data_IF_863931418029
#
_entry.id   IF_863931418029
#
_cell.length_a   1.000
_cell.length_b   1.000
_cell.length_c   1.000
_cell.angle_alpha   90.00
_cell.angle_beta   90.00
_cell.angle_gamma   90.00
#
_symmetry.space_group_name_H-M   'P 1'
#
loop_
_entity.id
_entity.type
_entity.pdbx_description
1 polymer ?
#
# COMPACT_ATOMS: atom_id res chain seq x y z
N UNK A 1 -9.58 14.72 -9.62
CA UNK A 1 -8.44 14.32 -9.47
C UNK A 1 -8.37 13.16 -10.33
N UNK A 2 -7.00 13.30 -11.11
CA UNK A 2 -6.74 12.01 -12.09
C UNK A 2 -5.24 11.54 -11.76
N UNK A 3 -5.13 10.50 -10.76
CA UNK A 3 -4.12 10.06 -10.68
C UNK A 3 -3.73 9.07 -12.00
N UNK A 4 -2.29 9.81 -12.42
CA UNK A 4 -1.64 8.98 -13.39
C UNK A 4 -1.00 7.50 -13.08
N UNK A 5 -1.61 6.63 -13.11
CA UNK A 5 -0.75 5.53 -12.55
C UNK A 5 -1.00 4.47 -13.96
N UNK A 6 -0.14 4.61 -15.01
CA UNK A 6 0.24 3.37 -15.74
C UNK A 6 0.79 2.29 -15.00
N UNK A 7 -0.15 1.41 -14.65
CA UNK A 7 0.12 0.13 -14.16
C UNK A 7 -0.40 -0.93 -14.90
N UNK A 8 0.33 -1.37 -15.88
CA UNK A 8 -0.43 -2.55 -16.63
C UNK A 8 -0.55 -3.56 -15.97
N UNK A 9 -2.29 -4.02 -15.74
CA UNK A 9 -2.91 -4.92 -15.13
C UNK A 9 -3.01 -4.92 -13.32
N UNK A 10 -3.05 -3.87 -13.15
CA UNK A 10 -3.22 -3.69 -11.57
C UNK A 10 -4.74 -2.36 -11.52
N UNK A 11 -5.31 -3.44 -10.34
CA UNK A 11 -6.65 -2.57 -9.82
C UNK A 11 -6.35 -1.81 -8.78
N UNK A 12 -7.04 -0.63 -8.36
CA UNK A 12 -6.80 0.53 -7.40
C UNK A 12 -7.74 0.65 -6.89
N UNK A 13 -8.56 0.49 -5.68
CA UNK A 13 -9.75 1.58 -5.30
C UNK A 13 -9.61 2.32 -3.93
N UNK A 14 -9.97 3.19 -3.99
CA UNK A 14 -10.15 4.61 -3.03
C UNK A 14 -11.19 4.65 -2.60
N UNK A 15 -10.48 5.01 -1.08
CA UNK A 15 -12.00 5.13 0.07
C UNK A 15 -11.35 6.61 0.62
N UNK A 16 -12.35 7.70 0.65
CA UNK A 16 -11.88 8.97 1.53
C UNK A 16 -12.86 9.22 2.60
N UNK A 17 -13.51 8.26 3.38
CA UNK A 17 -14.50 8.29 4.41
C UNK A 17 -14.10 9.34 5.29
N UNK A 18 -12.42 9.15 5.99
CA UNK A 18 -11.78 9.77 7.13
C UNK A 18 -11.03 11.18 6.78
N UNK A 19 -10.51 11.14 5.24
CA UNK A 19 -9.66 12.47 4.70
C UNK A 19 -8.70 11.59 4.46
N UNK A 20 -8.43 10.63 4.95
CA UNK A 20 -7.34 9.37 4.66
C UNK A 20 -7.57 8.93 3.09
N UNK A 21 -6.48 8.48 2.28
CA UNK A 21 -6.56 7.58 1.09
C UNK A 21 -6.43 6.79 1.28
N UNK A 22 -6.88 5.60 0.79
CA UNK A 22 -6.58 4.30 0.92
C UNK A 22 -6.41 3.94 -0.44
N UNK A 23 -5.70 2.84 -0.43
CA UNK A 23 -5.11 2.81 -1.88
C UNK A 23 -4.75 0.73 -1.64
N UNK A 24 -5.38 -0.16 -2.26
CA UNK A 24 -5.10 -1.41 -2.48
C UNK A 24 -4.26 -1.68 -3.93
N UNK A 25 -3.26 -2.64 -3.64
CA UNK A 25 -2.24 -2.58 -4.66
C UNK A 25 -2.00 -4.37 -4.45
N UNK A 26 -2.15 -5.11 -5.85
CA UNK A 26 -1.92 -6.42 -5.60
C UNK A 26 -0.48 -6.48 -6.95
N UNK A 27 0.09 -7.52 -6.25
CA UNK A 27 1.40 -7.85 -7.24
C UNK A 27 1.31 -9.27 -7.30
N UNK A 28 0.58 -9.23 -8.65
CA UNK A 28 0.00 -11.05 -9.60
C UNK A 28 1.38 -11.66 -9.61
N UNK A 29 2.95 -11.27 -9.92
CA UNK A 29 3.61 -11.59 -10.31
C UNK A 29 3.91 -12.56 -9.04
N UNK A 30 4.35 -13.51 -10.09
CA UNK A 30 4.76 -15.04 -9.24
C UNK A 30 6.02 -15.04 -8.46
N UNK A 31 7.63 -14.52 -8.87
CA UNK A 31 8.32 -14.47 -8.56
C UNK A 31 9.25 -13.09 -8.59
N UNK A 32 8.80 -11.96 -9.20
CA UNK A 32 9.70 -10.77 -9.54
C UNK A 32 8.55 -9.64 -8.16
N UNK A 33 9.80 -8.71 -7.66
CA UNK A 33 9.53 -8.17 -6.86
C UNK A 33 9.22 -6.51 -7.46
N UNK A 34 8.18 -6.27 -7.54
CA UNK A 34 7.76 -4.73 -7.94
C UNK A 34 7.93 -3.61 -7.37
N UNK A 35 8.57 -2.72 -8.29
CA UNK A 35 9.41 -1.44 -7.67
C UNK A 35 8.29 -0.30 -8.01
N UNK A 36 7.50 0.42 -7.78
CA UNK A 36 6.73 1.98 -8.03
C UNK A 36 6.86 2.83 -6.97
N UNK A 37 6.26 3.82 -7.27
CA UNK A 37 5.79 4.60 -7.01
C UNK A 37 4.26 5.14 -6.60
N UNK A 38 3.60 5.57 -5.83
CA UNK A 38 2.39 6.35 -5.36
C UNK A 38 2.69 7.63 -5.48
N UNK A 39 2.33 8.34 -6.42
CA UNK A 39 2.24 10.10 -6.59
C UNK A 39 0.46 10.41 -5.68
N UNK A 40 0.58 11.22 -5.04
CA UNK A 40 -0.53 11.77 -4.46
C UNK A 40 -0.41 13.59 -5.14
N UNK A 41 -1.37 13.67 -6.08
CA UNK A 41 -1.48 15.06 -6.37
C UNK A 41 -2.21 16.16 -5.51
N UNK A 42 -2.16 17.24 -5.03
CA UNK A 42 -2.27 17.99 -4.07
C UNK A 42 -1.70 18.21 -3.03
N UNK A 43 -2.00 17.43 -2.13
CA UNK A 43 -1.40 17.57 -0.72
C UNK A 43 0.26 16.36 -0.40
N UNK A 44 1.10 17.33 0.56
CA UNK A 44 2.08 16.00 0.86
C UNK A 44 1.60 15.05 1.79
N UNK A 45 2.17 14.04 1.77
CA UNK A 45 1.53 13.02 2.65
C UNK A 45 2.77 12.82 3.84
N UNK A 46 2.15 12.71 4.84
CA UNK A 46 2.88 12.38 6.24
C UNK A 46 3.36 11.15 6.31
N UNK A 47 2.35 10.52 6.59
CA UNK A 47 2.59 9.20 7.06
C UNK A 47 1.84 7.86 5.58
N UNK A 48 2.48 6.55 5.79
CA UNK A 48 1.73 6.06 5.06
C UNK A 48 1.66 4.65 6.39
N UNK A 49 0.81 3.94 6.66
CA UNK A 49 0.32 2.60 7.02
C UNK A 49 0.54 1.50 5.79
N UNK A 50 1.14 0.81 5.75
CA UNK A 50 1.20 -0.10 4.48
C UNK A 50 1.10 -1.75 5.73
N UNK A 51 0.06 -2.07 5.34
CA UNK A 51 -0.44 -3.59 5.43
C UNK A 51 -0.02 -4.44 4.37
N UNK A 52 0.76 -5.82 4.44
CA UNK A 52 1.53 -6.55 3.42
C UNK A 52 0.79 -7.92 3.45
N UNK A 53 -0.20 -8.64 3.16
CA UNK A 53 -0.06 -10.10 3.61
C UNK A 53 0.94 -10.94 2.85
N UNK A 54 1.78 -11.36 3.17
CA UNK A 54 2.79 -12.10 2.76
C UNK A 54 2.84 -13.65 3.32
N UNK A 55 3.49 -14.83 2.68
CA UNK A 55 3.78 -15.93 2.60
C UNK A 55 4.79 -16.39 2.22
N UNK A 56 5.78 -17.59 2.77
CA UNK A 56 6.82 -18.33 1.80
C UNK A 56 6.92 -18.48 0.46
N UNK A 57 5.47 -18.40 0.24
CA UNK A 57 5.44 -18.71 -1.47
C UNK A 57 3.10 -18.57 -1.81
N UNK A 58 3.34 -18.84 -3.09
CA UNK A 58 1.83 -18.37 -2.95
C UNK A 58 1.16 -19.59 -3.05
N UNK A 59 1.77 -20.79 -2.75
CA UNK A 59 1.26 -22.25 -2.35
C UNK A 59 0.81 -22.35 -0.90
N UNK A 60 1.16 -21.48 -0.12
CA UNK A 60 1.61 -21.06 1.08
C UNK A 60 -0.53 -20.72 1.59
N UNK A 61 -0.35 -21.21 2.73
CA UNK A 61 -1.89 -21.35 3.51
C UNK A 61 -1.65 -21.29 4.93
N UNK A 62 -2.48 -20.99 5.76
CA UNK A 62 -2.39 -21.38 7.14
C UNK A 62 -2.94 -23.15 7.34
N UNK A 63 -2.44 -23.64 8.52
CA UNK A 63 -2.73 -24.61 9.21
C UNK A 63 -2.94 -25.16 10.65
N UNK A 64 -3.52 -25.85 11.41
CA UNK A 64 -3.74 -25.89 12.80
C UNK A 64 -2.23 -25.46 13.36
N UNK A 65 -1.29 -26.71 12.85
CA UNK A 65 -0.12 -26.53 13.15
C UNK A 65 0.92 -25.17 13.15
N UNK A 66 0.67 -24.45 11.73
CA UNK A 66 1.11 -23.21 11.47
C UNK A 66 0.18 -22.01 11.23
N UNK A 67 -0.96 -21.50 12.15
CA UNK A 67 -1.62 -20.36 11.87
C UNK A 67 -1.39 -19.37 11.41
N UNK A 68 -0.47 -18.93 11.28
CA UNK A 68 0.65 -17.64 10.89
C UNK A 68 1.79 -17.64 9.78
N UNK A 69 1.26 -18.95 8.82
CA UNK A 69 2.12 -18.71 7.61
C UNK A 69 1.49 -18.48 6.62
N UNK A 70 0.94 -17.66 6.61
CA UNK A 70 0.14 -16.57 5.61
C UNK A 70 -0.43 -15.20 6.63
N UNK A 71 0.08 -14.29 6.76
CA UNK A 71 -0.16 -13.08 7.35
C UNK A 71 0.18 -11.66 7.39
N UNK A 72 -0.57 -10.77 8.04
CA UNK A 72 -0.33 -9.54 7.74
C UNK A 72 0.51 -8.80 8.59
N UNK A 73 1.33 -8.02 7.94
CA UNK A 73 2.86 -6.81 8.39
C UNK A 73 2.69 -5.73 8.17
N UNK A 74 2.23 -5.39 9.09
CA UNK A 74 2.04 -3.63 8.93
C UNK A 74 3.49 -2.74 9.62
N UNK A 75 3.41 -1.99 8.59
CA UNK A 75 4.89 -0.81 8.71
C UNK A 75 3.90 0.39 8.87
N UNK A 76 4.57 1.36 9.66
CA UNK A 76 4.17 2.43 9.33
C UNK A 76 5.53 2.92 8.87
N UNK A 77 4.95 4.18 7.55
CA UNK A 77 6.32 5.19 6.96
C UNK A 77 6.04 6.37 7.06
N UNK A 78 7.47 6.98 7.51
CA UNK A 78 7.06 8.42 7.19
C UNK A 78 7.57 8.54 5.47
N UNK A 79 6.86 9.83 5.58
CA UNK A 79 6.58 9.87 4.08
C UNK A 79 7.22 11.58 3.64
N UNK A 80 7.24 12.33 4.02
CA UNK A 80 6.94 13.82 4.34
C UNK A 80 7.22 14.78 2.48
N UNK A 81 6.88 14.10 1.67
CA UNK A 81 6.62 14.05 0.27
C UNK A 81 5.43 13.68 0.08
N UNK A 82 5.06 14.01 -1.29
CA UNK A 82 3.71 13.90 -2.59
C UNK A 82 4.23 12.38 -2.84
N UNK A 83 5.77 11.79 -2.64
CA UNK A 83 5.80 10.49 -3.29
C UNK A 83 6.10 9.65 -2.29
N UNK A 84 5.58 8.37 -2.50
CA UNK A 84 5.93 7.35 -1.53
C UNK A 84 5.98 5.99 -2.46
N UNK A 85 7.35 5.76 -2.13
CA UNK A 85 8.12 4.96 -3.04
C UNK A 85 7.90 3.22 -1.99
N UNK A 86 7.31 2.23 -3.10
CA UNK A 86 6.67 1.40 -3.00
C UNK A 86 7.27 -0.13 -3.22
N UNK A 87 7.77 -0.85 -2.74
CA UNK A 87 8.45 -2.28 -3.46
C UNK A 87 7.08 -3.37 -2.59
N UNK A 88 6.56 -3.69 -3.83
CA UNK A 88 5.99 -5.06 -3.77
C UNK A 88 6.19 -6.52 -3.98
N UNK A 89 6.43 -7.54 -3.36
CA UNK A 89 6.59 -8.70 -3.18
C UNK A 89 6.10 -9.71 -3.89
N UNK A 90 6.65 -10.34 -4.44
CA UNK A 90 5.88 -11.40 -5.65
C UNK A 90 4.36 -11.36 -4.80
N UNK A 91 3.06 -11.82 -5.42
CA UNK A 91 2.20 -12.65 -4.71
C UNK A 91 2.05 -12.11 -3.65
N UNK A 92 1.78 -10.79 -3.42
CA UNK A 92 1.45 -9.75 -2.69
C UNK A 92 0.62 -8.68 -2.40
N UNK A 93 -0.65 -8.94 -1.56
CA UNK A 93 -1.61 -7.64 -1.51
C UNK A 93 -0.91 -6.92 -0.62
N UNK A 94 -0.75 -5.43 -0.47
CA UNK A 94 -0.43 -4.35 -0.15
C UNK A 94 -1.43 -3.03 -0.11
N UNK A 95 -2.27 -2.98 1.15
CA UNK A 95 -2.98 -1.68 1.39
C UNK A 95 -2.17 -0.51 2.11
N UNK A 96 -2.56 0.66 1.37
CA UNK A 96 -1.74 1.89 1.88
C UNK A 96 -2.73 2.62 2.60
N UNK A 97 -2.72 3.02 3.77
CA UNK A 97 -3.31 3.72 4.21
C UNK A 97 -2.91 5.26 4.48
N UNK A 98 -3.18 6.32 3.70
CA UNK A 98 -1.97 7.82 3.56
C UNK A 98 -2.98 9.03 4.59
N UNK A 99 -2.08 9.09 5.14
CA UNK A 99 -2.80 10.19 6.31
C UNK A 99 -2.32 11.81 5.90
N UNK A 100 -3.32 12.46 5.74
CA UNK A 100 -3.30 13.76 4.77
C UNK A 100 -2.20 14.82 6.31
N UNK A 101 -1.05 15.38 5.44
CA UNK A 101 -0.74 16.44 6.76
C UNK A 101 -1.78 17.49 6.98
N UNK A 102 -2.53 17.55 8.50
CA UNK A 102 -3.35 18.46 8.76
C UNK A 102 -3.04 19.47 8.05
N UNK A 103 -3.99 20.17 7.55
CA UNK A 103 -4.11 21.33 7.09
C UNK A 103 -4.36 22.04 8.20
N UNK A 104 -3.28 22.92 8.99
CA UNK A 104 -3.04 24.04 10.15
C UNK A 104 -4.10 24.48 9.47
N UNK A 105 -5.77 25.12 9.95
CA UNK A 105 -6.43 25.92 9.95
C UNK A 105 -5.93 27.06 11.20
N UNK A 106 -5.25 27.67 10.69
CA UNK A 106 -4.54 28.73 11.69
C UNK A 106 -6.06 30.18 11.56
N UNK A 107 -6.56 30.48 11.84
CA UNK A 107 -7.10 31.50 11.61
C UNK A 107 -6.97 32.04 13.50
#
# INVERSE_FOLDING_TARGET
MQLGVPLAGKQALIDHTDGSLYLIVVNKDRAHTMHGSILVEGSAIKSAIVHRLVGPSFLAFNTVAHPQRVSIHTTRIPVGSRRLPIRLRPHSLTTVEQRPAVSGGGS
#
